data_IF_538572276712
#
_entry.id   IF_538572276712
#
_cell.length_a   1.000
_cell.length_b   1.000
_cell.length_c   1.000
_cell.angle_alpha   90.00
_cell.angle_beta   90.00
_cell.angle_gamma   90.00
#
_symmetry.space_group_name_H-M   'P 1'
#
loop_
_entity.id
_entity.type
_entity.pdbx_description
1 polymer ?
#
# COMPACT_ATOMS: atom_id res chain seq x y z
N UNK A 1 6.62 26.86 -17.53
CA UNK A 1 7.28 27.20 -16.30
C UNK A 1 5.87 27.32 -15.10
N UNK A 2 5.89 26.52 -14.03
CA UNK A 2 4.56 26.73 -13.27
C UNK A 2 4.83 28.14 -12.62
N UNK A 3 3.39 28.67 -12.65
CA UNK A 3 2.90 30.38 -12.30
C UNK A 3 2.87 30.22 -10.60
N UNK A 4 3.63 30.02 -9.55
CA UNK A 4 3.28 29.62 -8.38
C UNK A 4 2.82 31.19 -8.09
N UNK A 5 1.44 30.63 -7.80
CA UNK A 5 0.26 31.59 -7.17
C UNK A 5 0.27 31.72 -6.13
N UNK A 6 -0.60 32.70 -5.19
CA UNK A 6 -0.81 32.48 -3.96
C UNK A 6 -1.70 31.75 -3.66
N UNK A 7 -2.03 30.97 -4.05
CA UNK A 7 -2.71 29.25 -4.03
C UNK A 7 -1.67 28.28 -3.89
N UNK A 8 -0.65 28.00 -3.75
CA UNK A 8 0.80 27.30 -3.46
C UNK A 8 0.62 27.52 -2.19
N UNK A 9 0.29 26.52 -1.37
CA UNK A 9 0.73 25.98 -0.02
C UNK A 9 1.44 26.69 0.84
N UNK A 10 2.94 26.83 0.11
CA UNK A 10 4.14 27.58 0.36
C UNK A 10 4.54 28.78 0.23
N UNK A 11 3.56 29.13 -0.83
CA UNK A 11 4.50 30.23 -1.65
C UNK A 11 3.98 31.47 -0.03
N UNK A 12 5.48 32.43 -0.29
CA UNK A 12 5.06 33.35 0.75
C UNK A 12 4.12 34.54 0.56
N UNK A 13 3.46 35.03 -0.60
CA UNK A 13 2.06 35.58 0.00
C UNK A 13 0.86 35.25 0.66
N UNK A 14 0.52 33.69 0.61
CA UNK A 14 0.14 33.07 1.09
C UNK A 14 0.15 32.60 2.50
N UNK A 15 1.35 32.46 3.15
CA UNK A 15 1.48 32.66 4.21
C UNK A 15 1.42 33.82 5.10
N UNK A 16 2.16 34.58 4.55
CA UNK A 16 1.83 36.26 5.13
C UNK A 16 0.29 36.34 4.63
N UNK A 17 -0.85 36.00 4.01
CA UNK A 17 -2.15 36.34 4.21
C UNK A 17 -2.58 35.63 5.31
N UNK A 18 -2.67 34.62 5.17
CA UNK A 18 -2.89 32.97 6.31
C UNK A 18 -2.25 33.70 8.05
N UNK A 19 -1.28 34.34 8.06
CA UNK A 19 -0.64 34.96 9.45
C UNK A 19 -1.95 36.45 9.71
N UNK A 20 -2.10 37.16 8.53
CA UNK A 20 -2.74 38.53 8.54
C UNK A 20 -4.17 38.29 8.89
N UNK A 21 -4.81 37.13 8.77
CA UNK A 21 -6.14 37.06 8.99
C UNK A 21 -6.39 36.06 10.00
N UNK A 22 -5.25 35.64 10.51
CA UNK A 22 -5.34 34.56 12.07
C UNK A 22 -5.12 35.66 13.17
N UNK A 23 -4.13 36.96 12.94
CA UNK A 23 -4.04 37.71 13.61
C UNK A 23 -5.17 38.89 13.83
N UNK A 24 -6.36 38.80 12.35
CA UNK A 24 -7.42 39.78 12.63
C UNK A 24 -8.54 39.17 11.51
N UNK A 25 -9.43 38.29 11.61
CA UNK A 25 -10.49 38.04 11.25
C UNK A 25 -11.71 38.66 10.91
N UNK A 26 -11.15 39.80 11.22
CA UNK A 26 -12.87 41.04 10.81
C UNK A 26 -11.90 42.01 10.16
N UNK A 27 -10.57 42.05 10.38
CA UNK A 27 -9.31 43.28 9.44
C UNK A 27 -10.01 43.46 8.17
N UNK A 28 -9.29 44.17 7.63
CA UNK A 28 -9.12 44.64 6.11
C UNK A 28 -8.78 43.21 5.38
N UNK A 29 -7.88 42.52 5.34
CA UNK A 29 -7.47 41.87 4.82
C UNK A 29 -8.36 40.38 4.85
N UNK A 30 -8.86 39.90 6.07
CA UNK A 30 -10.06 38.90 5.97
C UNK A 30 -11.34 39.97 4.82
N UNK A 31 -11.40 41.10 5.40
CA UNK A 31 -12.52 41.93 4.51
C UNK A 31 -12.33 41.75 2.95
N UNK A 32 -11.23 41.82 2.78
CA UNK A 32 -10.56 42.26 1.10
C UNK A 32 -11.24 40.69 0.71
N UNK A 33 -10.65 39.48 1.09
CA UNK A 33 -10.88 37.85 0.42
C UNK A 33 -12.36 37.85 0.66
N UNK A 34 -13.09 38.44 1.79
CA UNK A 34 -14.74 37.67 1.23
C UNK A 34 -15.04 38.66 0.01
N UNK A 35 -14.83 39.95 -0.26
CA UNK A 35 -14.96 40.75 -1.08
C UNK A 35 -14.52 39.43 -2.41
N UNK A 36 -13.48 39.46 -2.82
CA UNK A 36 -12.77 38.55 -3.96
C UNK A 36 -13.82 37.63 -4.31
N UNK A 37 -13.96 36.81 -3.33
CA UNK A 37 -15.31 36.17 -3.28
C UNK A 37 -16.64 36.38 -4.37
N UNK A 38 -16.46 37.76 -4.80
CA UNK A 38 -17.71 38.17 -5.49
C UNK A 38 -16.98 38.81 -6.45
N UNK A 39 -15.52 38.98 -6.88
CA UNK A 39 -15.34 39.52 -7.84
C UNK A 39 -16.14 39.11 -8.85
N UNK A 40 -16.46 40.20 -10.38
CA UNK A 40 -16.59 40.04 -11.67
C UNK A 40 -15.77 38.67 -12.70
N UNK A 41 -14.63 38.27 -12.12
CA UNK A 41 -13.77 37.68 -12.87
C UNK A 41 -14.18 36.33 -12.22
N UNK A 42 -14.35 35.39 -12.73
CA UNK A 42 -14.69 33.69 -12.24
C UNK A 42 -13.40 33.19 -11.55
N UNK A 43 -12.28 33.56 -12.24
CA UNK A 43 -10.92 32.83 -11.73
C UNK A 43 -10.59 33.63 -10.27
N UNK A 44 -10.73 34.79 -10.00
CA UNK A 44 -10.81 35.51 -8.98
C UNK A 44 -11.58 34.91 -7.80
N UNK A 45 -12.70 34.38 -8.45
CA UNK A 45 -13.81 33.86 -6.96
C UNK A 45 -13.11 32.26 -6.99
N UNK A 46 -12.62 32.01 -7.73
CA UNK A 46 -12.11 30.65 -7.47
C UNK A 46 -11.36 30.40 -6.69
N UNK A 47 -10.08 31.18 -6.86
CA UNK A 47 -8.74 31.11 -6.29
C UNK A 47 -9.39 32.31 -4.52
N UNK A 48 -10.37 32.69 -4.59
CA UNK A 48 -10.67 33.49 -2.91
C UNK A 48 -11.46 32.22 -2.35
N UNK A 49 -12.36 31.63 -3.39
CA UNK A 49 -13.32 30.34 -2.39
C UNK A 49 -12.13 28.96 -1.88
N UNK A 50 -11.03 28.84 -2.40
CA UNK A 50 -9.93 28.01 -2.43
C UNK A 50 -9.20 28.55 -1.11
N UNK A 51 -8.80 29.66 -1.02
CA UNK A 51 -8.01 30.44 0.50
C UNK A 51 -9.51 30.24 1.21
N UNK A 52 -10.31 30.65 1.24
CA UNK A 52 -11.19 31.17 2.53
C UNK A 52 -11.56 29.42 2.94
N UNK A 53 -11.52 28.33 1.70
CA UNK A 53 -11.57 27.16 2.29
C UNK A 53 -10.75 26.48 3.43
N UNK A 54 -9.28 26.84 2.89
CA UNK A 54 -8.19 26.63 3.75
C UNK A 54 -8.01 27.28 5.20
N UNK A 55 -8.71 28.37 5.24
CA UNK A 55 -8.18 29.07 6.23
C UNK A 55 -9.98 28.47 7.39
N UNK A 56 -11.08 28.22 6.66
CA UNK A 56 -12.02 27.47 7.42
C UNK A 56 -11.65 26.37 7.93
N UNK A 57 -10.79 25.37 7.41
CA UNK A 57 -10.16 24.81 7.71
C UNK A 57 -9.50 24.47 9.23
N UNK A 58 -8.47 25.51 8.94
CA UNK A 58 -7.87 25.49 10.73
C UNK A 58 -8.74 25.69 11.44
N UNK A 59 -9.59 26.71 11.23
CA UNK A 59 -10.49 26.99 12.28
C UNK A 59 -11.71 27.47 11.57
N UNK A 60 -13.13 27.27 12.04
CA UNK A 60 -14.14 27.53 11.85
C UNK A 60 -14.33 29.36 11.78
N UNK A 61 -14.78 29.27 10.20
CA UNK A 61 -15.26 30.64 9.87
C UNK A 61 -16.31 30.68 9.51
N UNK A 62 -17.41 31.69 10.10
CA UNK A 62 -18.84 31.53 9.69
C UNK A 62 -19.46 32.39 8.13
N UNK A 63 -18.59 33.57 8.11
CA UNK A 63 -18.26 34.30 7.57
C UNK A 63 -17.68 33.61 6.01
N UNK A 64 -16.79 32.69 5.58
CA UNK A 64 -16.74 32.51 4.49
C UNK A 64 -17.71 31.45 4.13
N UNK A 65 -18.34 30.69 5.35
CA UNK A 65 -19.42 30.04 4.57
C UNK A 65 -20.47 30.65 4.10
N UNK A 66 -21.10 31.57 4.80
CA UNK A 66 -21.69 32.59 4.07
C UNK A 66 -21.17 33.25 2.50
N UNK A 67 -20.34 33.12 2.85
CA UNK A 67 -19.54 33.88 1.08
C UNK A 67 -20.06 32.90 -0.17
N UNK A 68 -19.83 31.18 0.42
CA UNK A 68 -20.08 30.26 -0.27
C UNK A 68 -21.31 29.87 -0.34
N UNK A 69 -22.17 29.88 0.50
CA UNK A 69 -23.38 30.11 0.17
C UNK A 69 -24.05 30.52 -0.85
N UNK A 70 -23.75 32.35 -0.63
CA UNK A 70 -23.80 33.39 -1.95
C UNK A 70 -23.58 32.66 -3.57
N UNK A 71 -22.66 31.60 -3.64
CA UNK A 71 -22.28 31.35 -4.75
C UNK A 71 -22.78 29.83 -5.02
N UNK A 72 -23.22 29.60 -4.35
CA UNK A 72 -23.95 27.79 -4.38
C UNK A 72 -24.82 28.14 -6.21
N UNK A 73 -25.23 29.19 -6.72
CA UNK A 73 -25.79 29.30 -8.00
C UNK A 73 -24.78 30.17 -8.97
N UNK A 74 -23.92 29.90 -9.20
CA UNK A 74 -22.95 31.06 -9.58
C UNK A 74 -22.71 30.43 -11.10
N UNK A 75 -22.81 31.57 -12.38
CA UNK A 75 -22.84 30.69 -13.59
C UNK A 75 -21.48 30.00 -13.67
N UNK A 76 -20.30 29.96 -13.06
CA UNK A 76 -19.16 29.56 -13.67
C UNK A 76 -19.72 28.07 -12.42
N UNK A 77 -19.73 26.88 -13.15
CA UNK A 77 -19.96 25.69 -12.62
C UNK A 77 -18.62 25.48 -11.62
N UNK A 78 -17.23 26.07 -11.30
CA UNK A 78 -16.25 25.50 -11.04
C UNK A 78 -15.98 26.53 -9.84
N UNK A 79 -16.64 27.84 -9.61
CA UNK A 79 -17.39 28.56 -8.34
C UNK A 79 -18.02 28.07 -7.89
N UNK A 80 -19.19 27.16 -7.98
CA UNK A 80 -20.39 26.33 -7.56
C UNK A 80 -20.17 25.41 -6.90
N UNK A 81 -18.81 24.95 -8.06
CA UNK A 81 -17.99 23.47 -7.28
C UNK A 81 -17.22 24.17 -6.24
N UNK A 82 -16.76 24.92 -5.89
CA UNK A 82 -15.75 24.91 -4.61
C UNK A 82 -16.57 25.50 -3.74
N UNK A 83 -17.46 26.95 -4.40
CA UNK A 83 -18.58 27.29 -3.01
C UNK A 83 -19.18 25.79 -2.50
N UNK A 84 -20.17 25.02 -2.93
CA UNK A 84 -20.14 23.43 -2.29
C UNK A 84 -19.57 22.82 -1.50
N UNK A 85 -17.97 22.89 -1.90
CA UNK A 85 -17.16 21.88 -0.93
C UNK A 85 -16.85 23.28 0.03
N UNK A 86 -16.87 23.96 0.15
CA UNK A 86 -16.62 25.39 1.19
C UNK A 86 -17.91 24.92 2.57
N UNK A 87 -18.73 25.13 1.68
CA UNK A 87 -20.08 25.02 2.48
C UNK A 87 -20.25 23.43 3.35
N UNK A 88 -20.05 22.58 2.50
CA UNK A 88 -20.61 21.23 2.85
C UNK A 88 -20.04 20.82 3.78
N UNK A 89 -18.59 20.97 4.14
CA UNK A 89 -17.49 20.61 4.72
C UNK A 89 -17.32 21.61 5.87
N UNK A 90 -17.42 22.94 5.72
CA UNK A 90 -17.67 23.42 7.20
C UNK A 90 -18.62 24.07 7.73
N UNK A 91 -19.86 24.17 6.73
CA UNK A 91 -21.22 24.12 6.99
C UNK A 91 -21.78 23.75 8.42
N UNK A 92 -23.28 23.84 9.17
CA UNK A 92 -23.76 23.25 9.74
C UNK A 92 -24.40 21.60 9.32
N UNK A 93 -24.51 21.02 9.10
CA UNK A 93 -25.33 19.51 9.07
C UNK A 93 -26.98 20.50 8.47
N UNK A 94 -27.26 20.56 9.65
CA UNK A 94 -28.86 21.19 9.43
C UNK A 94 -29.17 22.11 8.32
N UNK A 95 -27.76 22.90 8.18
CA UNK A 95 -28.18 23.85 6.64
C UNK A 95 -27.71 23.54 5.25
N UNK A 96 -26.61 22.31 5.51
CA UNK A 96 -26.44 21.84 4.43
C UNK A 96 -27.68 20.71 4.04
N UNK A 97 -28.68 20.44 4.78
CA UNK A 97 -29.44 19.34 4.48
C UNK A 97 -30.62 20.56 3.77
N UNK A 98 -31.20 21.48 4.84
CA UNK A 98 -31.70 22.41 4.05
C UNK A 98 -31.40 23.03 2.76
N UNK A 99 -30.31 23.52 2.38
CA UNK A 99 -29.87 23.89 1.47
C UNK A 99 -29.92 22.88 0.12
N UNK A 100 -29.65 21.48 0.65
CA UNK A 100 -30.10 20.70 -0.57
C UNK A 100 -31.49 20.26 -0.90
N UNK A 101 -32.56 20.78 0.07
CA UNK A 101 -33.47 20.48 -0.18
C UNK A 101 -34.07 21.87 -1.48
N UNK A 102 -33.95 23.08 -1.68
CA UNK A 102 -34.25 23.75 -2.38
C UNK A 102 -33.21 23.84 -4.04
N UNK A 103 -32.24 23.50 -3.78
CA UNK A 103 -30.94 23.58 -5.05
C UNK A 103 -31.51 22.24 -5.89
N UNK A 104 -31.39 23.03 -7.39
CA UNK A 104 -31.64 21.58 -8.47
C UNK A 104 -30.43 21.24 -8.67
N UNK A 105 -29.00 21.99 -8.69
CA UNK A 105 -28.09 21.71 -9.18
C UNK A 105 -27.66 19.97 -9.05
N UNK A 106 -27.42 19.41 -10.14
CA UNK A 106 -26.94 17.83 -9.38
C UNK A 106 -25.18 18.15 -8.82
N UNK A 107 -24.93 18.67 -9.30
CA UNK A 107 -23.19 18.93 -8.98
C UNK A 107 -23.36 19.50 -7.86
N UNK A 108 -23.94 20.25 -7.76
CA UNK A 108 -23.92 20.89 -5.90
C UNK A 108 -24.46 20.40 -4.70
N UNK A 109 -25.66 19.97 -5.46
CA UNK A 109 -26.36 18.70 -4.67
C UNK A 109 -25.38 17.43 -4.37
N UNK A 110 -24.53 16.70 -5.23
CA UNK A 110 -23.88 15.67 -5.08
C UNK A 110 -22.72 16.07 -4.41
N UNK A 111 -22.12 17.27 -4.60
CA UNK A 111 -21.04 17.52 -3.26
C UNK A 111 -21.56 17.86 -1.90
N UNK A 112 -22.59 18.40 -1.71
CA UNK A 112 -23.27 18.89 -0.45
C UNK A 112 -23.63 17.18 0.14
N UNK A 113 -24.25 16.35 -0.13
CA UNK A 113 -24.84 15.03 -0.01
C UNK A 113 -23.25 14.38 0.40
N UNK A 114 -22.30 14.49 -0.01
CA UNK A 114 -21.24 13.59 0.08
C UNK A 114 -20.20 14.69 1.25
N UNK A 115 -20.60 15.48 1.37
CA UNK A 115 -20.14 16.10 2.29
C UNK A 115 -20.82 16.03 3.65
N UNK A 116 -22.31 15.86 4.03
CA UNK A 116 -23.30 15.58 4.92
C UNK A 116 -22.41 14.12 5.81
N UNK A 117 -21.66 13.00 5.08
CA UNK A 117 -21.29 11.96 5.71
C UNK A 117 -22.34 11.11 5.87
N UNK A 118 -22.71 10.55 7.54
CA UNK A 118 -23.57 9.55 8.10
C UNK A 118 -24.51 10.05 8.16
N UNK A 119 -25.11 11.61 7.84
CA UNK A 119 -26.05 12.38 8.07
C UNK A 119 -27.06 12.12 6.77
N UNK A 120 -26.26 11.94 5.52
CA UNK A 120 -26.71 11.80 4.11
C UNK A 120 -27.28 10.42 4.14
N UNK A 121 -27.37 9.54 5.08
CA UNK A 121 -28.24 7.74 5.22
C UNK A 121 -29.94 8.09 5.33
N UNK A 122 -30.05 9.63 5.67
CA UNK A 122 -31.48 9.78 5.08
C UNK A 122 -31.94 10.18 4.10
N UNK A 123 -31.22 9.98 3.00
CA UNK A 123 -31.40 10.59 1.63
C UNK A 123 -31.72 9.71 0.70
N UNK A 124 -31.89 8.39 1.11
CA UNK A 124 -32.38 7.66 -0.07
C UNK A 124 -33.27 7.47 -1.03
N UNK A 125 -34.49 8.21 -0.83
CA UNK A 125 -35.62 8.78 -1.57
C UNK A 125 -35.44 9.95 -2.49
N UNK A 126 -33.98 10.03 -2.36
CA UNK A 126 -33.46 11.37 -2.96
C UNK A 126 -33.84 11.45 -5.05
N UNK A 127 -34.36 12.60 -5.03
CA UNK A 127 -34.39 12.70 -7.32
C UNK A 127 -33.10 12.35 -7.33
N UNK A 128 -31.95 12.54 -7.16
CA UNK A 128 -30.80 12.31 -7.85
C UNK A 128 -29.90 11.23 -7.51
N UNK A 129 -29.76 10.15 -8.12
CA UNK A 129 -28.72 8.84 -8.19
C UNK A 129 -27.54 9.19 -7.43
N UNK A 130 -27.00 10.13 -7.61
CA UNK A 130 -25.80 10.32 -6.96
C UNK A 130 -25.65 10.46 -5.26
N UNK A 131 -26.74 11.44 -4.85
CA UNK A 131 -27.23 11.54 -3.74
C UNK A 131 -27.93 10.66 -3.09
N UNK A 132 -28.62 9.41 -4.13
CA UNK A 132 -29.20 7.90 -3.46
C UNK A 132 -28.49 7.54 -3.07
N UNK A 133 -27.33 7.37 -4.26
CA UNK A 133 -26.02 6.62 -3.92
C UNK A 133 -25.38 6.41 -2.83
N UNK A 134 -24.84 7.95 -2.70
CA UNK A 134 -24.38 8.16 -1.33
C UNK A 134 -24.59 7.57 -0.22
N UNK A 135 -26.09 8.09 -0.10
CA UNK A 135 -27.32 8.00 1.17
C UNK A 135 -27.41 6.56 1.46
N UNK A 136 -27.46 5.20 0.63
CA UNK A 136 -27.50 3.71 0.37
C UNK A 136 -25.75 3.46 0.72
N UNK A 137 -25.00 4.25 0.62
CA UNK A 137 -23.59 3.98 1.07
C UNK A 137 -23.21 4.18 2.88
N UNK A 138 -23.89 5.31 2.50
CA UNK A 138 -23.82 5.48 4.57
C UNK A 138 -24.98 4.77 5.00
N UNK A 139 -25.67 4.14 4.77
CA UNK A 139 -26.57 3.33 5.35
C UNK A 139 -26.13 1.95 5.39
N UNK A 140 -25.44 1.46 4.18
CA UNK A 140 -24.33 0.49 4.27
C UNK A 140 -23.26 0.37 5.24
N UNK A 141 -23.00 1.51 5.54
CA UNK A 141 -21.43 1.55 6.64
C UNK A 141 -22.18 1.13 7.84
N UNK A 142 -23.87 1.60 8.45
CA UNK A 142 -23.86 1.29 9.49
C UNK A 142 -25.43 -0.17 9.75
N UNK A 143 -24.96 -0.92 8.55
CA UNK A 143 -26.03 -1.54 8.37
C UNK A 143 -25.86 -3.11 9.00
N UNK A 144 -26.38 -3.73 9.74
CA UNK A 144 -26.63 -5.07 9.45
C UNK A 144 -26.35 -6.24 8.15
N UNK A 145 -25.48 -7.49 8.71
CA UNK A 145 -25.64 -8.33 7.93
C UNK A 145 -26.84 -8.72 6.29
N UNK A 146 -27.85 -8.85 7.15
CA UNK A 146 -29.11 -9.07 6.81
C UNK A 146 -29.37 -7.80 5.74
N UNK A 147 -29.11 -6.98 5.94
CA UNK A 147 -29.26 -5.87 4.91
C UNK A 147 -28.59 -5.67 3.79
N UNK A 148 -27.23 -6.20 4.03
CA UNK A 148 -26.27 -5.80 2.91
C UNK A 148 -27.21 -6.05 1.38
N UNK A 149 -27.30 -7.13 0.84
CA UNK A 149 -27.85 -7.65 -0.57
C UNK A 149 -28.60 -6.55 -0.69
N UNK A 150 -29.74 -5.76 -0.11
CA UNK A 150 -30.44 -5.57 -0.48
C UNK A 150 -30.25 -3.93 -1.25
N UNK A 151 -29.03 -3.71 0.03
CA UNK A 151 -28.74 -2.24 0.21
C UNK A 151 -27.50 -2.29 -1.78
N UNK A 152 -26.97 -3.32 -1.42
CA UNK A 152 -26.12 -3.64 -2.70
C UNK A 152 -26.55 -3.39 -3.91
N UNK A 153 -28.28 -4.12 -4.32
CA UNK A 153 -29.22 -3.97 -4.95
C UNK A 153 -29.30 -2.36 -5.23
N UNK A 154 -29.53 -1.91 -4.63
CA UNK A 154 -30.06 -0.69 -4.33
C UNK A 154 -28.63 1.02 -4.96
N UNK A 155 -27.33 0.19 -4.62
CA UNK A 155 -26.24 0.72 -4.91
C UNK A 155 -26.25 0.71 -6.51
N UNK A 156 -26.45 -0.70 -7.30
CA UNK A 156 -26.25 -1.16 -8.22
C UNK A 156 -27.57 -0.13 -9.26
N UNK A 157 -28.74 -0.10 -8.99
CA UNK A 157 -29.43 0.51 -9.84
C UNK A 157 -29.31 2.25 -9.97
N UNK A 158 -28.35 3.01 -8.66
CA UNK A 158 -28.43 4.17 -9.08
C UNK A 158 -26.70 4.39 -9.39
N UNK A 159 -25.78 3.48 -8.98
CA UNK A 159 -24.24 3.45 -10.13
C UNK A 159 -24.66 4.11 -10.82
N UNK A 160 -24.91 3.98 -12.35
CA UNK A 160 -24.81 4.10 -13.63
C UNK A 160 -24.80 5.47 -13.88
N UNK A 161 -26.11 6.07 -13.08
CA UNK A 161 -26.57 7.29 -13.45
C UNK A 161 -25.79 8.20 -12.46
N UNK A 162 -25.17 7.88 -11.37
CA UNK A 162 -24.48 8.45 -10.22
C UNK A 162 -22.83 8.52 -10.92
N UNK A 163 -22.42 8.17 -11.88
CA UNK A 163 -21.44 7.83 -12.59
C UNK A 163 -21.11 9.29 -13.50
N UNK A 164 -22.35 10.16 -13.34
CA UNK A 164 -22.46 11.56 -14.30
C UNK A 164 -22.10 12.23 -13.50
N UNK A 165 -22.02 12.38 -11.82
CA UNK A 165 -22.04 13.54 -10.77
C UNK A 165 -20.28 13.13 -9.70
N UNK A 166 -19.96 11.47 -9.96
CA UNK A 166 -19.48 11.16 -9.04
C UNK A 166 -18.26 10.63 -9.73
N UNK A 167 -17.28 11.04 -9.52
CA UNK A 167 -15.88 10.66 -10.36
C UNK A 167 -15.39 9.45 -9.82
N UNK A 168 -15.37 8.99 -8.29
CA UNK A 168 -14.58 7.97 -7.62
C UNK A 168 -15.18 6.97 -6.88
N UNK A 169 -16.74 6.70 -7.29
CA UNK A 169 -17.39 5.67 -7.14
C UNK A 169 -16.79 4.59 -6.46
N UNK A 170 -15.76 3.55 -7.53
CA UNK A 170 -15.62 2.78 -7.24
C UNK A 170 -13.90 2.42 -5.97
N UNK A 171 -13.73 3.83 -6.02
CA UNK A 171 -13.27 3.74 -4.44
C UNK A 171 -13.72 3.87 -3.49
N UNK A 172 -14.73 4.90 -2.91
CA UNK A 172 -15.21 5.44 -2.04
C UNK A 172 -16.20 4.11 -1.75
N UNK A 173 -16.71 2.92 -2.37
CA UNK A 173 -17.38 1.88 -2.32
C UNK A 173 -16.80 0.81 -2.18
N UNK A 174 -15.23 0.66 -2.32
CA UNK A 174 -14.14 -0.23 -2.50
C UNK A 174 -14.04 0.11 -0.99
N UNK A 175 -13.62 1.25 -0.19
CA UNK A 175 -12.35 1.70 0.94
C UNK A 175 -14.11 1.25 1.87
N UNK A 176 -15.65 1.40 1.58
CA UNK A 176 -16.57 0.52 2.71
C UNK A 176 -16.20 -0.44 2.59
N UNK A 177 -16.32 -1.75 1.64
CA UNK A 177 -16.39 -2.42 1.40
C UNK A 177 -15.56 -3.36 2.09
N UNK A 178 -14.19 -3.02 2.17
CA UNK A 178 -13.38 -3.02 3.17
C UNK A 178 -13.58 -3.13 4.15
N UNK A 179 -13.55 -1.93 5.18
CA UNK A 179 -14.05 -1.78 6.38
C UNK A 179 -15.54 -2.58 7.10
N UNK A 180 -16.11 -3.20 6.06
CA UNK A 180 -17.37 -4.15 6.31
C UNK A 180 -16.54 -5.88 6.22
N UNK A 181 -15.48 -5.76 5.86
CA UNK A 181 -15.07 -7.27 5.58
C UNK A 181 -15.26 -7.96 4.52
N UNK A 182 -15.85 -7.44 3.73
CA UNK A 182 -16.34 -7.84 2.70
C UNK A 182 -15.85 -8.26 1.47
N UNK A 183 -14.96 -9.04 1.64
CA UNK A 183 -13.82 -9.79 0.70
C UNK A 183 -14.39 -9.98 -0.86
N UNK A 184 -15.52 -10.99 -0.58
CA UNK A 184 -15.93 -11.71 -1.60
C UNK A 184 -16.86 -11.26 -2.31
N UNK A 185 -17.96 -10.73 -1.35
CA UNK A 185 -19.07 -10.14 -2.13
C UNK A 185 -18.44 -8.63 -3.07
N UNK A 186 -17.15 -8.26 -2.96
CA UNK A 186 -16.06 -7.18 -3.94
C UNK A 186 -15.77 -7.41 -4.90
N UNK A 187 -15.66 -8.82 -4.79
CA UNK A 187 -15.43 -9.77 -6.22
C UNK A 187 -16.97 -9.76 -6.81
N UNK A 188 -17.39 -10.15 -6.71
CA UNK A 188 -18.52 -10.26 -7.68
C UNK A 188 -19.19 -9.06 -7.99
N UNK A 189 -19.10 -8.22 -7.28
CA UNK A 189 -19.56 -6.84 -7.34
C UNK A 189 -18.43 -6.52 -8.27
N UNK A 190 -17.34 -6.63 -8.31
CA UNK A 190 -16.33 -6.19 -9.86
C UNK A 190 -16.70 -7.32 -10.81
N UNK A 191 -16.82 -8.24 -10.85
CA UNK A 191 -17.56 -8.94 -12.25
C UNK A 191 -18.97 -8.31 -12.41
N UNK A 192 -19.65 -8.07 -11.74
CA UNK A 192 -20.97 -7.34 -12.04
C UNK A 192 -20.55 -6.44 -12.84
N UNK A 193 -20.36 -5.43 -12.57
CA UNK A 193 -19.70 -4.43 -13.04
C UNK A 193 -19.07 -3.86 -14.19
N UNK A 194 -18.05 -4.73 -14.37
CA UNK A 194 -17.28 -5.16 -15.44
C UNK A 194 -18.15 -5.58 -16.39
N UNK A 195 -18.68 -5.98 -16.64
CA UNK A 195 -19.64 -6.77 -17.26
C UNK A 195 -20.60 -6.04 -18.50
N UNK A 196 -21.28 -4.76 -17.27
CA UNK A 196 -21.68 -3.82 -18.37
C UNK A 196 -20.65 -2.73 -18.39
N UNK A 197 -20.76 -2.39 -19.84
CA UNK A 197 -19.72 -1.39 -20.55
C UNK A 197 -20.20 0.13 -19.93
N UNK A 198 -20.85 0.26 -19.18
CA UNK A 198 -21.55 1.80 -18.75
C UNK A 198 -20.73 1.92 -17.24
N UNK A 199 -21.02 0.73 -16.89
CA UNK A 199 -20.38 0.58 -15.36
C UNK A 199 -18.67 0.17 -15.29
N UNK A 200 -18.12 -0.34 -16.46
CA UNK A 200 -16.93 -0.98 -16.38
C UNK A 200 -16.02 -0.31 -15.71
N UNK A 201 -15.93 0.97 -16.09
CA UNK A 201 -14.87 1.84 -15.31
C UNK A 201 -15.07 2.05 -13.61
N UNK A 202 -15.91 2.13 -13.33
CA UNK A 202 -16.64 1.92 -11.88
C UNK A 202 -16.08 0.23 -11.38
N UNK A 203 -16.24 -0.57 -11.99
CA UNK A 203 -15.97 -2.08 -11.82
C UNK A 203 -14.57 -2.11 -12.01
N UNK A 204 -13.34 -1.37 -12.82
CA UNK A 204 -12.15 -1.36 -12.52
C UNK A 204 -11.10 -0.70 -11.18
N UNK A 205 -12.25 0.50 -11.16
CA UNK A 205 -11.56 0.90 -9.80
C UNK A 205 -11.98 0.86 -8.40
N UNK A 206 -13.03 -0.12 -8.55
CA UNK A 206 -13.51 -1.11 -7.50
C UNK A 206 -12.62 -2.04 -7.10
N UNK A 207 -11.88 -2.68 -8.30
CA UNK A 207 -11.02 -3.85 -8.53
C UNK A 207 -9.36 -3.22 -7.76
N UNK A 208 -9.12 -2.33 -8.62
CA UNK A 208 -8.31 -1.73 -8.21
C UNK A 208 -7.66 -1.45 -6.55
N UNK A 209 -9.09 -0.68 -5.69
CA UNK A 209 -9.17 -0.59 -4.53
C UNK A 209 -9.14 -2.09 -3.71
N UNK A 210 -9.84 -3.02 -4.34
CA UNK A 210 -9.72 -4.22 -4.30
C UNK A 210 -8.15 -4.78 -3.61
N UNK A 211 -7.37 -4.64 -4.98
CA UNK A 211 -6.00 -5.09 -5.17
C UNK A 211 -5.20 -4.65 -4.04
N UNK A 212 -5.43 -2.71 -3.80
CA UNK A 212 -4.47 -2.71 -2.41
C UNK A 212 -5.27 -2.89 -1.07
N UNK A 213 -6.30 -3.75 -1.23
CA UNK A 213 -6.54 -3.72 0.47
C UNK A 213 -6.96 -5.55 1.03
N UNK A 214 -6.42 -5.81 -0.31
CA UNK A 214 -6.82 -7.54 0.00
C UNK A 214 -6.01 -8.24 -0.84
N UNK A 215 -5.64 -9.17 -0.06
CA UNK A 215 -3.84 -10.00 -0.92
C UNK A 215 -4.52 -10.81 -1.90
N UNK A 216 -5.43 -11.66 -1.55
CA UNK A 216 -5.98 -12.30 -3.06
C UNK A 216 -6.78 -11.77 -3.78
N UNK A 217 -7.05 -10.21 -3.70
CA UNK A 217 -7.78 -9.56 -5.17
C UNK A 217 -6.87 -9.62 -6.36
N UNK A 218 -5.77 -9.21 -6.41
CA UNK A 218 -5.07 -9.56 -7.61
C UNK A 218 -5.13 -11.11 -8.24
N UNK A 219 -4.95 -12.49 -7.84
CA UNK A 219 -5.02 -13.19 -8.35
C UNK A 219 -6.48 -13.47 -8.39
N UNK A 220 -7.31 -13.21 -7.85
CA UNK A 220 -8.68 -13.26 -7.86
C UNK A 220 -9.26 -12.67 -9.02
N UNK A 221 -8.99 -11.28 -9.38
CA UNK A 221 -9.72 -10.64 -10.22
C UNK A 221 -8.64 -10.05 -11.57
N UNK A 222 -7.82 -10.51 -11.58
CA UNK A 222 -6.59 -10.53 -12.89
C UNK A 222 -7.60 -11.24 -14.03
N UNK A 223 -7.99 -12.43 -13.69
CA UNK A 223 -8.58 -12.96 -15.38
C UNK A 223 -9.56 -11.95 -15.23
N UNK A 224 -10.69 -11.51 -14.59
CA UNK A 224 -11.94 -10.81 -14.87
C UNK A 224 -11.74 -9.54 -15.84
N UNK A 225 -10.55 -8.81 -15.06
CA UNK A 225 -10.05 -7.26 -15.63
C UNK A 225 -9.81 -8.06 -17.12
N UNK A 226 -8.98 -8.87 -17.28
CA UNK A 226 -8.16 -9.02 -19.17
C UNK A 226 -9.32 -9.61 -19.92
N UNK A 227 -10.23 -10.28 -19.27
CA UNK A 227 -11.48 -10.82 -19.75
C UNK A 227 -12.40 -9.61 -21.05
N UNK A 228 -12.51 -8.35 -19.37
CA UNK A 228 -13.18 -7.47 -19.74
C UNK A 228 -12.59 -6.22 -20.72
N UNK A 229 -11.65 -6.23 -21.21
CA UNK A 229 -10.40 -5.04 -21.78
C UNK A 229 -10.89 -4.51 -23.08
N UNK A 230 -11.73 -5.31 -24.03
CA UNK A 230 -12.46 -4.54 -25.24
C UNK A 230 -11.19 -4.54 -25.92
N UNK A 231 -11.43 -3.97 -27.04
CA UNK A 231 -10.29 -3.45 -27.99
C UNK A 231 -9.31 -2.37 -27.67
N UNK A 232 -9.95 -1.77 -26.64
CA UNK A 232 -9.19 -0.21 -26.26
C UNK A 232 -9.85 0.05 -24.46
N UNK A 233 -8.71 -0.26 -24.27
CA UNK A 233 -8.44 -0.20 -22.63
C UNK A 233 -8.40 1.32 -22.29
N UNK A 234 -9.20 1.31 -21.23
CA UNK A 234 -9.54 2.66 -20.61
C UNK A 234 -8.90 2.83 -19.61
N UNK A 235 -8.76 4.38 -19.00
CA UNK A 235 -7.39 4.43 -17.73
C UNK A 235 -7.80 4.15 -16.67
N UNK A 236 -8.77 3.93 -16.31
CA UNK A 236 -9.22 3.15 -15.00
C UNK A 236 -8.98 1.55 -14.80
N UNK A 237 -9.25 0.95 -15.98
CA UNK A 237 -8.98 -0.22 -16.35
C UNK A 237 -7.59 -0.81 -16.37
N UNK A 238 -6.51 -0.16 -17.17
CA UNK A 238 -5.25 0.33 -17.38
C UNK A 238 -4.74 0.40 -15.71
N UNK A 239 -4.70 1.30 -15.00
CA UNK A 239 -4.32 1.31 -13.90
C UNK A 239 -4.58 -0.28 -13.19
N UNK A 240 -6.15 -0.81 -12.94
CA UNK A 240 -6.54 -1.69 -12.24
C UNK A 240 -5.61 -3.10 -12.55
N UNK A 241 -5.55 -3.14 -14.05
CA UNK A 241 -4.11 -3.82 -14.57
C UNK A 241 -3.29 -4.07 -14.11
N UNK A 242 -2.62 -2.87 -14.26
CA UNK A 242 -1.21 -2.63 -13.53
C UNK A 242 -1.19 -2.75 -12.54
N UNK A 243 -2.16 -2.52 -11.38
CA UNK A 243 -1.87 -2.85 -10.32
C UNK A 243 -1.79 -4.06 -9.46
N UNK A 244 -3.10 -5.00 -10.36
CA UNK A 244 -3.10 -6.45 -9.98
C UNK A 244 -1.74 -7.03 -10.59
N UNK A 245 -0.84 -6.61 -11.44
CA UNK A 245 0.23 -7.05 -11.85
C UNK A 245 1.54 -6.51 -11.08
N UNK A 246 1.10 -5.99 -9.83
CA UNK A 246 2.17 -5.72 -8.74
C UNK A 246 2.50 -7.34 -8.62
N UNK A 247 1.48 -7.68 -7.85
CA UNK A 247 1.08 -9.33 -7.19
C UNK A 247 2.28 -10.32 -7.87
N UNK A 248 2.93 -11.29 -7.44
CA UNK A 248 4.08 -11.56 -7.86
C UNK A 248 2.98 -13.15 -7.39
N UNK A 249 2.15 -13.24 -6.50
CA UNK A 249 0.98 -14.75 -6.63
C UNK A 249 0.09 -14.60 -8.13
N UNK A 250 -0.61 -13.15 -8.40
CA UNK A 250 -1.04 -13.21 -9.07
C UNK A 250 -0.19 -13.38 -10.94
N UNK A 251 0.89 -12.48 -11.07
CA UNK A 251 1.62 -12.78 -11.98
C UNK A 251 2.04 -14.75 -12.38
N UNK A 252 2.08 -15.21 -11.29
CA UNK A 252 2.59 -16.93 -11.72
C UNK A 252 1.35 -17.60 -11.71
N UNK A 253 0.13 -16.90 -11.33
CA UNK A 253 -1.24 -17.66 -11.42
C UNK A 253 -1.42 -17.68 -12.65
N UNK A 254 -1.34 -16.17 -13.19
CA UNK A 254 -2.12 -15.68 -14.69
C UNK A 254 -1.21 -14.89 -15.34
N UNK A 255 0.08 -15.14 -15.41
CA UNK A 255 1.11 -13.94 -16.42
C UNK A 255 0.74 -14.26 -17.56
N UNK A 256 1.04 -15.29 -17.88
CA UNK A 256 0.27 -15.61 -19.33
C UNK A 256 -1.30 -14.84 -20.39
N UNK A 257 -1.47 -15.06 -18.99
CA UNK A 257 -2.94 -13.56 -19.90
C UNK A 257 -2.70 -12.33 -19.63
N UNK A 258 -1.23 -11.91 -19.20
CA UNK A 258 -1.26 -10.28 -19.57
C UNK A 258 -0.06 -10.23 -20.83
N UNK A 259 0.57 -11.24 -20.83
CA UNK A 259 1.77 -11.56 -22.06
C UNK A 259 0.94 -10.84 -23.48
N UNK A 260 -0.47 -11.15 -23.42
CA UNK A 260 -1.22 -10.72 -24.55
C UNK A 260 -1.75 -9.23 -24.51
N UNK A 261 -1.64 -8.37 -23.18
CA UNK A 261 -1.78 -6.98 -23.51
C UNK A 261 -0.80 -6.12 -23.47
N UNK A 262 -0.64 -5.18 -24.32
CA UNK A 262 0.49 -3.85 -24.57
C UNK A 262 0.30 -3.38 -22.93
N UNK A 263 1.28 -3.64 -22.17
CA UNK A 263 1.33 -2.96 -21.05
C UNK A 263 2.55 -2.08 -21.01
N UNK A 264 2.56 -0.89 -20.70
CA UNK A 264 4.09 -0.08 -20.44
C UNK A 264 4.70 -0.75 -19.19
N UNK A 265 5.42 -1.63 -18.94
CA UNK A 265 6.35 -1.96 -18.19
C UNK A 265 6.10 -1.08 -16.45
N UNK A 266 5.65 -0.81 -15.67
CA UNK A 266 5.80 0.03 -14.72
C UNK A 266 7.51 0.02 -14.45
N UNK A 267 8.42 1.41 -14.27
CA UNK A 267 9.42 1.02 -13.80
C UNK A 267 9.68 0.48 -12.65
N UNK A 268 10.28 -0.47 -12.97
CA UNK A 268 10.67 -1.50 -11.54
C UNK A 268 11.92 -0.20 -11.17
N UNK A 269 11.60 0.03 -9.81
CA UNK A 269 12.87 0.86 -9.31
C UNK A 269 14.26 -0.11 -9.40
N UNK A 270 15.18 -0.05 -10.22
CA UNK A 270 15.99 -0.48 -10.76
C UNK A 270 16.53 -0.63 -8.70
N UNK A 271 16.72 -2.10 -8.29
CA UNK A 271 17.42 -2.68 -6.96
C UNK A 271 19.12 -2.07 -7.81
N UNK A 272 20.00 -0.54 -7.54
CA UNK A 272 20.88 -0.70 -7.53
C UNK A 272 21.57 -1.89 -7.23
N UNK A 273 22.34 -2.94 -8.17
CA UNK A 273 23.36 -3.85 -7.71
C UNK A 273 23.81 -3.68 -6.64
N UNK A 274 24.05 -4.01 -5.13
CA UNK A 274 25.15 -2.98 -4.10
C UNK A 274 26.33 -3.92 -4.75
N UNK A 275 27.33 -3.39 -5.22
CA UNK A 275 28.43 -3.36 -5.70
C UNK A 275 28.91 -4.25 -4.52
N UNK A 276 28.99 -5.54 -4.49
CA UNK A 276 29.80 -6.28 -3.63
C UNK A 276 31.33 -5.89 -3.49
N UNK A 277 31.81 -4.97 -2.37
CA UNK A 277 33.01 -4.88 -2.56
C UNK A 277 33.79 -6.33 -1.09
N UNK A 278 34.38 -7.21 -1.78
CA UNK A 278 34.65 -8.33 -0.79
C UNK A 278 35.62 -7.64 -0.23
N UNK A 279 35.54 -8.37 1.24
CA UNK A 279 36.75 -7.87 2.22
C UNK A 279 37.42 -8.89 2.56
N UNK A 280 38.73 -8.61 2.05
CA UNK A 280 39.78 -9.63 2.86
C UNK A 280 39.40 -9.66 4.40
N UNK A 281 40.05 -10.74 5.70
CA UNK A 281 40.47 -10.67 6.91
C UNK A 281 41.19 -9.41 7.44
N UNK A 282 42.72 -9.02 6.26
CA UNK A 282 43.09 -8.16 6.62
C UNK A 282 42.99 -6.30 6.94
N UNK A 283 42.23 -6.25 5.74
CA UNK A 283 41.10 -5.11 5.49
C UNK A 283 40.35 -4.72 6.33
N UNK A 284 39.55 -5.79 6.24
CA UNK A 284 38.30 -5.63 7.32
C UNK A 284 38.98 -5.54 9.10
N UNK A 285 40.10 -6.08 9.48
CA UNK A 285 40.79 -5.70 10.88
C UNK A 285 41.15 -4.67 10.81
N UNK A 286 41.94 -3.83 9.76
CA UNK A 286 42.52 -2.44 9.42
C UNK A 286 41.38 -1.61 9.66
N UNK A 287 40.47 -1.87 8.77
CA UNK A 287 39.00 -1.08 8.92
C UNK A 287 38.09 -0.60 10.25
N UNK A 288 38.28 -1.99 10.94
CA UNK A 288 37.66 -1.68 12.32
C UNK A 288 38.48 -1.53 13.31
N UNK A 289 39.50 -1.64 12.81
CA UNK A 289 40.77 -0.69 13.76
C UNK A 289 40.29 0.96 13.99
N UNK A 290 40.43 1.48 12.95
CA UNK A 290 39.83 3.11 12.82
C UNK A 290 38.79 3.08 13.14
N UNK A 291 37.74 2.47 13.43
CA UNK A 291 36.51 2.84 13.94
C UNK A 291 35.94 2.70 15.79
N UNK A 292 35.27 3.31 16.04
CA UNK A 292 35.20 3.07 17.48
C UNK A 292 34.34 2.30 18.06
N UNK A 293 34.49 1.87 19.01
CA UNK A 293 33.73 0.70 19.86
C UNK A 293 32.60 0.94 20.15
N UNK A 294 32.02 1.66 19.97
CA UNK A 294 30.67 2.33 20.21
C UNK A 294 29.65 2.29 18.85
N UNK A 295 30.10 2.00 17.70
CA UNK A 295 30.08 2.06 16.57
C UNK A 295 28.11 1.52 16.28
N UNK A 296 27.39 2.91 15.85
CA UNK A 296 26.04 1.78 15.80
C UNK A 296 25.59 1.98 14.05
N UNK A 297 26.75 2.15 13.12
CA UNK A 297 26.21 1.90 11.73
C UNK A 297 27.73 1.81 11.20
N UNK A 298 27.75 1.00 10.52
CA UNK A 298 28.54 0.43 9.58
C UNK A 298 28.45 0.55 8.26
N UNK A 299 28.90 0.85 7.22
CA UNK A 299 28.17 0.29 5.66
C UNK A 299 29.42 -1.27 5.82
N UNK A 300 28.43 -2.34 4.53
CA UNK A 300 28.74 -3.36 4.61
C UNK A 300 29.37 -4.53 5.65
N UNK A 301 28.47 -4.10 6.91
CA UNK A 301 29.38 -4.76 8.37
C UNK A 301 28.71 -5.99 8.15
N UNK A 302 28.01 -6.62 7.53
CA UNK A 302 27.64 -8.15 7.69
C UNK A 302 28.71 -8.67 6.67
N UNK A 303 29.16 -7.67 5.18
CA UNK A 303 30.83 -8.51 4.83
C UNK A 303 32.28 -8.48 5.68
N UNK A 304 32.32 -7.26 6.51
CA UNK A 304 33.26 -7.44 6.98
C UNK A 304 32.99 -8.11 8.31
N UNK A 305 32.58 -8.42 8.82
CA UNK A 305 32.48 -9.38 10.19
C UNK A 305 32.42 -10.76 9.85
N UNK A 306 31.84 -11.21 8.48
CA UNK A 306 31.57 -12.57 7.93
C UNK A 306 33.63 -12.90 7.33
N UNK A 307 34.06 -12.20 7.06
CA UNK A 307 35.34 -12.39 6.53
C UNK A 307 36.61 -12.54 7.73
N UNK A 308 36.00 -11.89 8.89
CA UNK A 308 36.71 -12.00 10.55
C UNK A 308 36.56 -13.17 10.83
N UNK A 309 35.14 -13.81 11.04
CA UNK A 309 34.23 -14.88 11.53
C UNK A 309 35.03 -16.31 10.36
N UNK A 310 35.55 -16.20 9.42
CA UNK A 310 36.27 -17.03 8.58
C UNK A 310 37.08 -17.21 8.60
N UNK A 311 37.83 -16.00 9.35
CA UNK A 311 39.38 -15.92 9.37
C UNK A 311 39.73 -16.55 10.90
N UNK A 312 38.43 -16.30 12.03
CA UNK A 312 38.77 -16.96 13.25
C UNK A 312 37.98 -16.32 14.60
N UNK A 313 38.12 -16.48 15.58
CA UNK A 313 37.53 -15.47 16.51
C UNK A 313 37.88 -14.39 16.63
N UNK A 314 36.83 -13.81 16.65
CA UNK A 314 36.55 -12.20 17.15
C UNK A 314 37.91 -11.89 17.84
N UNK A 315 38.61 -10.76 18.11
CA UNK A 315 39.02 -10.13 19.58
C UNK A 315 37.90 -9.70 20.14
N UNK A 316 38.48 -9.29 21.41
CA UNK A 316 37.28 -8.77 22.24
C UNK A 316 36.95 -7.56 21.45
N UNK A 317 37.42 -6.30 20.69
CA UNK A 317 37.32 -4.84 20.62
C UNK A 317 36.22 -5.50 18.94
N UNK A 318 37.09 -6.77 18.72
CA UNK A 318 35.27 -6.52 17.25
C UNK A 318 34.51 -6.74 17.95
N UNK A 319 34.78 -8.34 18.90
CA UNK A 319 33.27 -8.49 19.41
C UNK A 319 32.24 -7.38 20.20
N UNK A 320 32.82 -6.43 20.64
CA UNK A 320 32.40 -5.29 21.05
C UNK A 320 31.73 -4.68 20.30
N UNK A 321 31.88 -4.46 18.95
CA UNK A 321 31.52 -3.61 17.85
C UNK A 321 30.34 -4.23 17.29
N UNK A 322 30.74 -6.10 17.19
CA UNK A 322 29.47 -6.30 16.63
C UNK A 322 28.41 -6.52 17.39
N UNK A 323 28.47 -6.56 19.09
CA UNK A 323 27.81 -6.39 19.76
C UNK A 323 26.80 -4.81 19.44
N UNK A 324 27.59 -3.96 19.41
CA UNK A 324 26.76 -2.48 19.48
C UNK A 324 25.93 -2.59 17.91
N UNK A 325 26.45 -3.11 17.26
CA UNK A 325 25.53 -3.06 15.72
C UNK A 325 24.80 -4.31 15.65
N UNK A 326 24.62 -5.15 16.56
CA UNK A 326 23.28 -6.13 16.53
C UNK A 326 22.51 -5.79 17.88
N UNK A 327 22.93 -4.60 18.53
CA UNK A 327 22.06 -4.73 20.12
C UNK A 327 21.45 -3.14 20.28
N UNK A 328 21.97 -2.62 19.34
CA UNK A 328 22.08 -0.85 19.79
C UNK A 328 20.88 -0.41 19.21
N UNK A 329 20.50 -0.66 18.20
CA UNK A 329 19.35 0.10 17.12
C UNK A 329 18.43 -0.78 16.30
N UNK A 330 17.26 -0.80 16.20
CA UNK A 330 16.63 -1.00 15.69
C UNK A 330 17.32 -0.53 13.82
N UNK A 331 16.95 -1.90 12.93
CA UNK A 331 17.01 -1.41 11.56
C UNK A 331 18.03 -2.45 11.05
N UNK A 332 18.54 -2.60 9.51
CA UNK A 332 19.89 -2.76 8.67
C UNK A 332 20.63 -3.80 9.33
N UNK A 333 21.68 -2.81 10.22
CA UNK A 333 22.78 -2.98 10.66
C UNK A 333 22.50 -4.12 11.54
N UNK A 334 21.35 -3.47 12.35
CA UNK A 334 20.98 -4.62 13.42
C UNK A 334 20.51 -6.22 13.15
N UNK A 335 20.11 -6.24 11.85
CA UNK A 335 19.19 -7.52 10.87
C UNK A 335 20.46 -7.92 10.67
N UNK A 336 21.64 -7.45 9.91
CA UNK A 336 22.22 -8.09 9.15
C UNK A 336 23.46 -8.71 10.15
N UNK A 337 23.55 -8.00 11.35
CA UNK A 337 24.90 -8.31 12.43
C UNK A 337 24.82 -9.66 13.36
N UNK A 338 23.12 -9.70 13.11
CA UNK A 338 22.38 -10.57 14.41
C UNK A 338 23.01 -12.09 14.45
N UNK A 339 22.70 -12.63 12.65
CA UNK A 339 23.38 -13.85 12.50
C UNK A 339 24.84 -14.11 12.80
N UNK A 340 25.47 -13.33 12.78
CA UNK A 340 27.13 -13.03 12.81
C UNK A 340 27.62 -12.94 14.28
N UNK A 341 26.29 -12.48 14.89
CA UNK A 341 26.43 -12.67 16.44
C UNK A 341 26.00 -13.79 17.44
N UNK A 342 24.98 -14.68 16.37
CA UNK A 342 25.06 -15.74 16.79
C UNK A 342 25.67 -16.51 16.71
N UNK A 343 26.35 -17.00 15.19
CA UNK A 343 27.47 -17.80 15.07
C UNK A 343 28.90 -17.05 16.44
N UNK A 344 28.91 -16.29 16.65
CA UNK A 344 30.28 -16.18 17.30
C UNK A 344 29.83 -16.15 18.86
N UNK A 345 28.62 -15.97 19.40
CA UNK A 345 28.39 -16.05 20.68
C UNK A 345 27.67 -17.68 21.44
N UNK A 346 27.08 -17.94 20.39
CA UNK A 346 26.76 -19.30 20.53
C UNK A 346 25.27 -19.50 20.54
N UNK A 347 24.17 -20.56 20.76
CA UNK A 347 23.07 -20.36 21.30
C UNK A 347 21.93 -19.90 22.30
N UNK A 348 23.35 -19.57 22.92
CA UNK A 348 22.86 -18.81 24.26
C UNK A 348 22.57 -17.35 24.12
N UNK A 349 22.83 -16.64 22.87
CA UNK A 349 22.41 -15.62 22.58
C UNK A 349 21.12 -15.11 21.67
N UNK A 350 20.55 -16.71 21.42
CA UNK A 350 19.50 -16.98 20.50
C UNK A 350 18.23 -16.29 21.32
N UNK A 351 17.79 -16.20 22.20
CA UNK A 351 16.17 -15.85 22.73
C UNK A 351 16.51 -14.63 22.64
N UNK A 352 17.34 -13.94 22.87
CA UNK A 352 17.94 -12.14 22.83
C UNK A 352 17.31 -11.48 21.80
N UNK A 353 18.10 -12.32 20.45
CA UNK A 353 18.14 -12.04 19.53
C UNK A 353 16.96 -11.85 18.88
N UNK A 354 16.13 -13.11 19.10
CA UNK A 354 14.71 -12.90 18.43
C UNK A 354 13.92 -12.04 19.28
N UNK A 355 13.79 -12.13 20.57
CA UNK A 355 13.15 -11.24 21.03
C UNK A 355 13.34 -9.81 20.57
N UNK A 356 14.56 -9.47 19.78
CA UNK A 356 14.50 -8.28 19.48
C UNK A 356 14.28 -8.25 18.06
N UNK A 357 14.14 -9.02 16.90
CA UNK A 357 13.98 -8.88 15.82
C UNK A 357 12.44 -9.66 15.16
N UNK A 358 11.80 -9.98 15.87
CA UNK A 358 10.32 -10.92 15.80
C UNK A 358 9.86 -9.53 15.99
N UNK A 359 9.72 -8.68 16.61
CA UNK A 359 8.58 -7.74 16.75
C UNK A 359 8.50 -6.90 15.32
N UNK A 360 9.30 -6.73 15.05
CA UNK A 360 9.87 -5.69 13.69
C UNK A 360 9.39 -6.25 12.29
N UNK A 361 9.11 -7.78 12.61
CA UNK A 361 8.79 -8.38 11.12
C UNK A 361 7.35 -8.09 10.50
N UNK A 362 6.60 -7.06 10.96
CA UNK A 362 5.49 -6.96 10.24
C UNK A 362 5.75 -5.09 9.54
N UNK A 363 7.12 -4.60 10.21
CA UNK A 363 7.46 -3.31 10.02
C UNK A 363 7.99 -3.53 8.42
N UNK A 364 7.39 -1.86 7.72
CA UNK A 364 7.13 -1.77 6.00
C UNK A 364 9.40 -1.55 6.09
N UNK A 365 9.44 -0.63 6.84
CA UNK A 365 10.87 -0.08 6.21
C UNK A 365 11.82 -1.01 7.08
N UNK A 366 12.09 -2.24 7.83
CA UNK A 366 12.60 -2.43 8.22
C UNK A 366 12.86 -4.01 8.84
N UNK A 367 11.49 -4.62 8.60
CA UNK A 367 10.91 -6.03 8.28
C UNK A 367 11.17 -6.88 7.54
N UNK A 368 11.63 -6.42 6.03
CA UNK A 368 12.36 -7.43 4.85
C UNK A 368 13.61 -7.81 5.80
N UNK A 369 14.75 -6.68 6.20
CA UNK A 369 15.98 -6.70 6.63
C UNK A 369 15.91 -7.95 7.85
N UNK A 370 15.08 -7.57 8.55
CA UNK A 370 14.67 -9.00 9.94
C UNK A 370 14.70 -10.09 9.60
N UNK A 371 13.49 -10.29 8.70
CA UNK A 371 13.20 -11.63 7.32
C UNK A 371 14.84 -11.95 6.90
N UNK A 372 15.40 -11.45 5.99
CA UNK A 372 16.75 -11.93 5.56
C UNK A 372 17.61 -12.08 6.69
N UNK A 373 17.48 -11.91 7.73
CA UNK A 373 18.52 -11.82 9.06
C UNK A 373 18.39 -12.97 9.69
N UNK A 374 16.80 -12.98 9.86
CA UNK A 374 16.21 -14.85 10.73
C UNK A 374 16.64 -15.81 9.63
N UNK A 375 16.38 -15.35 8.26
CA UNK A 375 16.84 -16.25 7.07
C UNK A 375 17.94 -17.33 7.00
N UNK A 376 18.77 -16.22 7.34
CA UNK A 376 20.64 -16.59 7.47
C UNK A 376 20.66 -17.20 9.11
N UNK A 377 19.89 -17.42 10.17
CA UNK A 377 19.74 -18.22 10.78
C UNK A 377 19.33 -19.61 10.58
N UNK A 378 18.57 -19.75 9.74
CA UNK A 378 18.32 -20.92 9.09
C UNK A 378 17.41 -21.58 10.53
N UNK A 379 18.05 -23.43 10.75
CA UNK A 379 16.48 -23.88 11.89
C UNK A 379 16.87 -23.24 13.11
N UNK A 380 17.66 -22.07 13.46
CA UNK A 380 18.01 -21.86 14.63
C UNK A 380 16.68 -20.96 15.00
N UNK A 381 16.73 -20.05 14.01
CA UNK A 381 15.24 -18.97 14.08
C UNK A 381 13.91 -20.17 14.25
N UNK A 382 14.05 -21.48 14.31
CA UNK A 382 12.44 -22.13 14.39
C UNK A 382 11.78 -21.46 15.77
N UNK A 383 12.23 -20.94 16.70
CA UNK A 383 11.29 -20.39 17.38
C UNK A 383 10.50 -19.26 17.06
N UNK A 384 10.72 -18.34 16.25
CA UNK A 384 10.73 -17.07 15.28
C UNK A 384 9.43 -17.60 14.37
N UNK A 385 9.29 -19.06 13.91
CA UNK A 385 7.83 -19.09 13.14
C UNK A 385 6.83 -18.58 12.93
N UNK A 386 6.07 -18.64 14.66
CA UNK A 386 4.62 -17.74 14.71
C UNK A 386 5.22 -16.47 14.34
N UNK A 387 6.31 -15.65 14.62
CA UNK A 387 6.00 -14.19 13.95
C UNK A 387 6.55 -14.14 12.35
N UNK A 388 7.33 -15.14 11.55
CA UNK A 388 7.36 -14.81 10.48
C UNK A 388 5.65 -15.14 9.71
N UNK A 389 5.03 -16.61 10.56
CA UNK A 389 4.65 -16.91 9.68
C UNK A 389 3.16 -15.86 9.94
N UNK A 390 3.06 -14.95 10.90
CA UNK A 390 1.90 -13.82 11.04
C UNK A 390 1.72 -12.77 9.98
N UNK A 391 2.56 -12.34 9.27
CA UNK A 391 2.45 -11.82 8.04
C UNK A 391 2.08 -12.48 6.79
N UNK A 392 2.21 -13.93 7.04
CA UNK A 392 1.87 -14.88 5.59
C UNK A 392 0.51 -14.88 5.91
N UNK A 393 0.00 -15.09 6.79
CA UNK A 393 -1.46 -15.73 7.16
C UNK A 393 -2.52 -14.31 7.54
N UNK A 394 -2.13 -12.92 7.33
CA UNK A 394 -2.89 -11.87 6.88
C UNK A 394 -3.26 -11.83 5.56
N UNK A 395 -4.67 -11.59 5.76
CA UNK A 395 -5.62 -11.31 4.90
C UNK A 395 -5.66 -10.07 4.14
N UNK A 396 -5.26 -9.27 4.82
CA UNK A 396 -5.58 -7.36 4.46
C UNK A 396 -4.05 -6.65 4.34
N UNK A 397 -3.55 -6.07 3.52
CA UNK A 397 -2.32 -5.48 3.41
C UNK A 397 -2.05 -4.90 4.13
N UNK A 398 -1.35 -4.15 4.68
CA UNK A 398 -0.43 -3.14 5.63
C UNK A 398 -0.63 -1.98 4.82
N UNK A 399 -1.53 -0.92 5.62
CA UNK A 399 -1.57 0.84 4.89
C UNK A 399 -0.43 0.96 5.53
N UNK A 400 0.40 1.73 4.02
CA UNK A 400 1.59 2.44 4.82
C UNK A 400 1.10 4.20 4.39
N UNK A 401 1.30 5.09 5.36
CA UNK A 401 0.93 6.32 4.37
C UNK A 401 1.98 7.64 4.08
N UNK A 402 2.94 6.59 3.60
CA UNK A 402 4.59 7.37 3.15
C UNK A 402 4.46 7.34 1.28
N UNK A 403 3.75 6.86 0.41
CA UNK A 403 3.75 7.18 -0.66
C UNK A 403 2.53 6.84 -1.32
N UNK A 404 2.43 6.52 -2.67
CA UNK A 404 1.09 6.36 -3.73
C UNK A 404 0.95 4.53 -3.11
N UNK A 405 -0.12 4.29 -2.91
CA UNK A 405 -0.95 3.12 -2.73
C UNK A 405 -0.29 1.44 -3.77
N UNK A 406 -0.43 2.07 -4.87
CA UNK A 406 0.72 0.55 -5.94
C UNK A 406 2.15 0.76 -5.39
N UNK A 407 2.69 1.56 -4.61
CA UNK A 407 3.99 1.39 -3.71
C UNK A 407 3.80 1.29 -2.29
N UNK A 408 2.91 1.13 -1.92
CA UNK A 408 2.53 0.71 -0.61
C UNK A 408 2.14 -0.92 -0.75
N UNK A 409 1.57 -1.21 -1.55
CA UNK A 409 1.18 -2.50 -2.54
C UNK A 409 2.64 -3.57 -2.92
N UNK A 410 3.96 -2.93 -3.34
CA UNK A 410 4.70 -3.50 -3.37
C UNK A 410 5.71 -3.80 -2.59
N UNK A 411 5.96 -2.64 -1.37
CA UNK A 411 6.36 -3.23 0.14
C UNK A 411 5.48 -4.10 0.51
N UNK A 412 4.50 -4.70 0.92
CA UNK A 412 4.05 -5.10 1.39
C UNK A 412 3.93 -6.63 0.50
N UNK A 413 3.85 -6.81 -1.01
CA UNK A 413 4.22 -8.13 -1.35
C UNK A 413 5.15 -8.37 -1.25
N UNK A 414 6.63 -7.36 -1.16
CA UNK A 414 8.08 -7.90 -0.95
C UNK A 414 8.33 -8.22 0.73
N UNK A 415 7.71 -7.89 1.39
CA UNK A 415 7.98 -8.28 2.94
C UNK A 415 7.23 -9.52 2.74
N UNK A 416 5.74 -9.59 2.07
CA UNK A 416 5.04 -11.48 2.24
C UNK A 416 6.28 -12.43 1.33
N UNK A 417 6.69 -12.04 0.39
CA UNK A 417 7.71 -12.73 -0.52
C UNK A 417 8.98 -12.82 0.45
N UNK A 418 9.19 -11.65 1.32
CA UNK A 418 10.43 -11.75 2.20
C UNK A 418 10.42 -13.09 3.53
N UNK A 419 8.63 -12.94 3.94
CA UNK A 419 8.42 -14.04 4.78
C UNK A 419 8.06 -15.54 4.61
N UNK A 420 8.01 -15.67 3.15
CA UNK A 420 7.87 -17.07 2.53
C UNK A 420 9.04 -17.43 2.32
N UNK A 421 10.06 -16.68 1.92
CA UNK A 421 11.73 -17.39 1.63
C UNK A 421 12.05 -17.91 3.13
N UNK A 422 11.82 -16.72 4.14
CA UNK A 422 12.48 -17.02 5.54
C UNK A 422 11.94 -17.98 6.02
N UNK A 423 10.91 -18.61 6.31
CA UNK A 423 10.34 -19.65 6.17
C UNK A 423 11.09 -20.83 5.66
N UNK A 424 10.40 -20.93 4.76
CA UNK A 424 11.40 -22.04 3.67
C UNK A 424 13.11 -21.90 4.38
N UNK A 425 13.60 -21.00 4.41
CA UNK A 425 15.24 -21.33 4.91
C UNK A 425 14.68 -22.00 6.51
N UNK A 426 14.52 -21.47 7.01
CA UNK A 426 14.06 -22.33 8.13
C UNK A 426 13.47 -23.49 8.52
N UNK A 427 13.20 -23.64 7.49
CA UNK A 427 12.10 -25.38 7.06
C UNK A 427 13.52 -26.16 6.70
N UNK A 428 14.22 -25.52 5.35
CA UNK A 428 15.36 -26.11 4.66
C UNK A 428 16.10 -27.31 5.72
N UNK A 429 16.70 -26.86 6.76
CA UNK A 429 17.94 -27.86 7.69
C UNK A 429 16.77 -28.79 8.32
N UNK A 430 16.06 -29.34 7.97
CA UNK A 430 15.26 -30.29 8.72
C UNK A 430 15.01 -31.74 7.59
N UNK A 431 15.19 -31.30 6.33
CA UNK A 431 16.12 -33.07 5.51
C UNK A 431 17.10 -33.05 6.12
N UNK A 432 16.89 -34.97 6.81
CA UNK A 432 18.25 -35.89 7.03
C UNK A 432 19.00 -35.89 5.64
N UNK A 433 20.38 -36.34 5.55
CA UNK A 433 20.83 -36.23 4.55
C UNK A 433 19.99 -37.94 3.97
N UNK A 434 19.80 -37.79 2.58
CA UNK A 434 19.38 -38.94 2.43
C UNK A 434 20.23 -40.90 2.53
N UNK A 435 20.20 -41.33 3.03
CA UNK A 435 21.02 -42.48 3.14
C UNK A 435 22.07 -42.94 2.13
N UNK A 436 23.23 -43.01 2.45
CA UNK A 436 24.18 -43.24 1.08
C UNK A 436 23.27 -45.34 0.72
N UNK A 437 23.24 -44.67 -0.10
CA UNK A 437 23.19 -45.97 -1.38
C UNK A 437 23.60 -47.16 -0.92
N UNK A 438 23.20 -48.16 -0.48
CA UNK A 438 23.76 -49.60 0.15
C UNK A 438 24.76 -49.92 -1.11
N UNK A 439 25.87 -50.29 -0.33
CA UNK A 439 27.14 -50.73 -1.09
C UNK A 439 26.62 -51.72 -2.57
N UNK A 440 26.81 -51.49 -3.73
CA UNK A 440 26.71 -52.24 -4.99
C UNK A 440 27.60 -53.46 -4.25
N UNK A 441 26.61 -54.68 -4.42
CA UNK A 441 27.14 -55.64 -4.28
C UNK A 441 27.60 -56.09 -5.65
N UNK A 442 29.27 -56.42 -5.40
CA UNK A 442 29.89 -57.08 -6.82
C UNK A 442 29.56 -58.12 -7.52
N UNK A 443 28.89 -58.42 -8.73
CA UNK A 443 28.00 -59.45 -9.36
C UNK A 443 29.30 -60.20 -8.92
N UNK A 444 28.87 -61.72 -8.54
CA UNK A 444 29.50 -62.78 -7.70
C UNK A 444 30.48 -63.50 -9.27
N UNK A 445 31.89 -63.63 -9.68
CA UNK A 445 32.48 -63.65 -10.53
C UNK A 445 31.81 -65.32 -10.90
N UNK A 446 31.13 -65.42 -12.04
CA UNK A 446 30.84 -66.52 -12.69
C UNK A 446 32.12 -67.55 -13.14
N UNK A 447 32.42 -68.35 -12.22
CA UNK A 447 33.59 -69.25 -12.63
C UNK A 447 33.17 -69.64 -13.95
N UNK A 448 33.65 -69.45 -15.28
CA UNK A 448 33.40 -70.69 -16.18
C UNK A 448 34.28 -72.20 -16.09
N UNK A 449 33.59 -73.24 -16.50
CA UNK A 449 33.98 -74.69 -16.43
C UNK A 449 35.00 -74.46 -17.52
N UNK A 450 36.23 -75.06 -17.52
CA UNK A 450 36.97 -75.55 -18.80
C UNK A 450 36.53 -76.39 -19.93
N UNK A 451 36.80 -76.08 -20.97
CA UNK A 451 36.27 -76.04 -22.49
C UNK A 451 37.40 -77.31 -22.51
N UNK A 452 36.46 -78.52 -22.73
CA UNK A 452 36.06 -79.62 -23.43
C UNK A 452 37.08 -79.99 -24.90
N UNK A 453 38.00 -80.47 -25.26
CA UNK A 453 39.08 -80.61 -26.25
C UNK A 453 38.01 -81.75 -27.33
N UNK A 454 37.33 -81.72 -28.21
CA UNK A 454 37.55 -82.69 -29.30
C UNK A 454 37.92 -81.91 -30.45
N UNK A 455 38.97 -82.02 -31.74
CA UNK A 455 39.43 -83.23 -32.29
C UNK A 455 38.28 -83.67 -33.18
N UNK A 456 38.83 -83.54 -34.80
CA UNK A 456 38.50 -84.24 -35.93
C UNK A 456 36.97 -84.06 -36.57
N UNK A 457 37.04 -83.35 -37.91
CA UNK A 457 37.73 -83.51 -39.11
C UNK A 457 38.14 -82.39 -40.00
#
# INVERSE_FOLDING_TARGET
MADSTATTPAHPSRVALFEAIRADRTGPVAARLLRLARADTPSVRREALDLLHSMAHEQPWPEAVNAAVARLSDPDEEVRRRAACLFGYRGQSGSVLAALGELADPLVRTILARALGPTAAHLTDDGLASVRFLAHLETLRAAPPVRWRSLDAALLDDVREAARHLEDLGLIWGQTLYRLGREHDTYTLVAHLLADPATRDIGADLARAACHDWRAAPTMLLPLLVQHRGRTVTPALGAALTTASISEAAMRAHGALLAEVPSTPSPRARRIPSTVTAYDSASADALLAAKPVGITRLAHASEIFEALLDAGPLTFRQAAQLYNLAFRRPGRSQAECAPLWLRHAGPSALSRLLALMTPHLGDYAIGEYYLAGLARMGSHARPALPAVTAPIDRRTRIPVNDSTRDAEMRLDENLLAGALNTRRAIHADTVPPAAPPPPRQQPAQLLCPPSETHRHT
#
